data_IF_626868115026
#
_entry.id   IF_626868115026
#
_cell.length_a   1.000
_cell.length_b   1.000
_cell.length_c   1.000
_cell.angle_alpha   90.00
_cell.angle_beta   90.00
_cell.angle_gamma   90.00
#
_symmetry.space_group_name_H-M   'P 1'
#
loop_
_entity.id
_entity.type
_entity.pdbx_description
1 polymer ?
#
# COMPACT_ATOMS: atom_id res chain seq x y z
N UNK A 1 -50.67 26.11 -46.35
CA UNK A 1 -49.71 25.24 -45.16
C UNK A 1 -48.59 24.74 -45.96
N UNK A 2 -47.79 24.83 -45.74
CA UNK A 2 -46.33 24.72 -46.71
C UNK A 2 -45.41 24.32 -45.18
N UNK A 3 -45.34 23.14 -45.14
CA UNK A 3 -43.92 22.38 -43.96
C UNK A 3 -42.59 22.38 -44.74
N UNK A 4 -42.10 23.38 -44.37
CA UNK A 4 -41.09 23.49 -44.31
C UNK A 4 -39.74 22.34 -43.53
N UNK A 5 -39.61 21.26 -44.98
CA UNK A 5 -38.27 20.51 -44.74
C UNK A 5 -37.01 21.12 -44.23
N UNK A 6 -36.27 20.69 -43.00
CA UNK A 6 -34.79 21.31 -42.73
C UNK A 6 -33.87 20.23 -43.53
N UNK A 7 -33.54 20.09 -44.40
CA UNK A 7 -32.53 19.22 -44.63
C UNK A 7 -31.29 19.50 -43.92
N UNK A 8 -30.23 18.73 -43.15
CA UNK A 8 -29.33 18.60 -42.14
C UNK A 8 -28.17 19.25 -42.83
N UNK A 9 -27.30 20.30 -42.52
CA UNK A 9 -26.02 20.37 -43.20
C UNK A 9 -25.11 19.89 -42.44
N UNK A 10 -24.53 18.68 -43.12
CA UNK A 10 -23.35 18.03 -42.70
C UNK A 10 -22.17 18.78 -42.54
N UNK A 11 -21.35 19.28 -41.33
CA UNK A 11 -20.39 19.23 -40.64
C UNK A 11 -19.19 19.34 -41.73
N UNK A 12 -18.43 20.34 -42.68
CA UNK A 12 -17.32 20.43 -43.30
C UNK A 12 -16.05 18.99 -42.38
N UNK A 13 -16.36 19.35 -41.51
CA UNK A 13 -15.05 18.61 -40.81
C UNK A 13 -14.94 16.87 -40.47
N UNK A 14 -15.45 16.08 -41.16
CA UNK A 14 -15.93 14.77 -40.60
C UNK A 14 -14.76 13.78 -40.80
N UNK A 15 -14.01 14.27 -41.44
CA UNK A 15 -12.48 13.24 -41.69
C UNK A 15 -12.21 13.55 -39.84
N UNK A 16 -11.92 14.85 -39.41
CA UNK A 16 -11.38 15.08 -37.97
C UNK A 16 -11.75 14.31 -37.30
N UNK A 17 -13.23 14.09 -37.29
CA UNK A 17 -13.67 13.05 -36.25
C UNK A 17 -13.61 11.67 -36.30
N UNK A 18 -13.03 11.22 -37.75
CA UNK A 18 -12.63 10.14 -38.46
C UNK A 18 -11.28 9.90 -37.70
N UNK A 19 -10.18 10.60 -37.67
CA UNK A 19 -8.99 11.21 -37.22
C UNK A 19 -9.00 10.76 -35.54
N UNK A 20 -9.57 11.31 -35.09
CA UNK A 20 -10.00 11.36 -34.02
C UNK A 20 -10.45 9.54 -33.29
N UNK A 21 -11.20 9.16 -33.88
CA UNK A 21 -11.58 8.15 -33.38
C UNK A 21 -10.33 6.64 -33.81
N UNK A 22 -9.37 6.54 -34.74
CA UNK A 22 -8.52 6.07 -35.06
C UNK A 22 -7.20 6.23 -34.09
N UNK A 23 -7.24 7.15 -33.76
CA UNK A 23 -6.22 7.34 -32.52
C UNK A 23 -6.60 6.80 -31.17
N UNK A 24 -7.96 6.69 -30.98
CA UNK A 24 -8.79 6.66 -29.68
C UNK A 24 -8.57 4.88 -30.05
N UNK A 25 -8.95 4.44 -31.00
CA UNK A 25 -7.94 2.73 -31.49
C UNK A 25 -6.78 2.40 -30.62
N UNK A 26 -5.99 2.87 -31.32
CA UNK A 26 -4.96 2.90 -31.24
C UNK A 26 -4.33 2.78 -29.85
N UNK A 27 -4.76 3.44 -29.12
CA UNK A 27 -4.44 3.80 -27.89
C UNK A 27 -4.87 2.75 -26.99
N UNK A 28 -6.28 2.50 -27.24
CA UNK A 28 -7.10 1.18 -26.51
C UNK A 28 -6.27 -0.46 -26.87
N UNK A 29 -5.57 -0.35 -28.23
CA UNK A 29 -4.80 -1.83 -28.52
C UNK A 29 -3.59 -1.46 -27.77
N UNK A 30 -2.70 -0.39 -27.39
CA UNK A 30 -1.45 -0.58 -26.67
C UNK A 30 -1.95 -0.64 -25.56
N UNK A 31 -3.15 0.07 -24.73
CA UNK A 31 -3.12 -0.73 -22.91
C UNK A 31 -3.93 -1.97 -23.12
N UNK A 32 -4.78 -2.51 -24.20
CA UNK A 32 -5.16 -4.07 -24.14
C UNK A 32 -3.64 -4.89 -24.53
N UNK A 33 -3.05 -4.44 -24.96
CA UNK A 33 -1.92 -5.70 -25.23
C UNK A 33 -0.92 -6.15 -24.22
N UNK A 34 -1.42 -5.05 -23.19
CA UNK A 34 -0.11 -5.72 -21.67
C UNK A 34 -0.39 -6.69 -20.92
N UNK A 35 -0.86 -8.12 -22.06
CA UNK A 35 -0.51 -9.59 -21.13
C UNK A 35 0.91 -9.39 -21.33
N UNK A 36 1.62 -9.51 -19.93
CA UNK A 36 2.71 -10.58 -19.62
C UNK A 36 2.64 -11.63 -19.58
N UNK A 37 2.60 -12.32 -20.45
CA UNK A 37 2.63 -13.72 -20.11
C UNK A 37 3.74 -14.41 -19.27
N UNK A 38 3.63 -14.52 -18.16
CA UNK A 38 4.80 -15.24 -17.40
C UNK A 38 4.46 -16.82 -17.30
N UNK A 39 4.40 -17.55 -18.44
CA UNK A 39 4.83 -18.28 -18.05
C UNK A 39 6.30 -18.93 -17.75
N UNK A 40 6.24 -19.52 -16.49
CA UNK A 40 7.26 -20.18 -16.22
C UNK A 40 6.72 -21.91 -16.34
N UNK A 41 7.40 -21.96 -17.44
CA UNK A 41 7.99 -23.81 -17.92
C UNK A 41 8.89 -24.27 -16.87
N UNK A 42 8.21 -24.82 -15.95
CA UNK A 42 9.24 -26.10 -15.20
C UNK A 42 9.12 -26.90 -15.45
N UNK A 43 9.42 -27.95 -16.25
CA UNK A 43 9.61 -28.95 -16.51
C UNK A 43 10.92 -29.47 -16.70
N UNK A 44 11.63 -30.14 -15.76
CA UNK A 44 12.59 -31.14 -16.09
C UNK A 44 13.99 -30.84 -15.13
N UNK A 45 13.58 -31.76 -14.00
CA UNK A 45 14.69 -32.21 -13.20
C UNK A 45 14.35 -33.17 -11.96
N UNK A 46 13.82 -34.36 -12.30
CA UNK A 46 13.96 -35.41 -11.82
C UNK A 46 15.58 -36.05 -11.64
N UNK A 47 16.33 -36.09 -10.54
CA UNK A 47 17.10 -37.13 -10.50
C UNK A 47 17.48 -36.70 -9.00
N UNK A 48 17.72 -38.26 -8.12
CA UNK A 48 18.49 -38.59 -6.71
C UNK A 48 18.18 -37.55 -5.95
N UNK A 49 16.87 -38.36 -5.18
CA UNK A 49 16.65 -37.70 -3.58
C UNK A 49 17.80 -39.46 -2.77
N UNK A 50 18.67 -39.48 -2.77
CA UNK A 50 19.38 -40.07 -1.42
C UNK A 50 21.02 -39.94 -1.74
N UNK A 51 21.06 -39.40 -0.36
CA UNK A 51 22.61 -39.44 0.27
C UNK A 51 23.17 -38.07 1.22
N UNK A 52 22.12 -37.30 1.62
CA UNK A 52 22.37 -35.94 2.27
C UNK A 52 21.11 -36.19 3.34
N UNK A 53 20.87 -36.81 4.07
CA UNK A 53 19.45 -36.95 5.21
C UNK A 53 19.74 -37.39 6.36
N UNK A 54 21.14 -38.05 6.31
CA UNK A 54 21.38 -38.82 7.71
C UNK A 54 22.83 -38.26 8.58
N UNK A 55 22.60 -37.35 8.73
CA UNK A 55 24.06 -36.61 9.61
C UNK A 55 23.18 -35.27 10.12
N UNK A 56 22.22 -34.77 9.86
CA UNK A 56 21.88 -33.43 10.64
C UNK A 56 20.64 -33.70 11.74
N UNK A 57 20.19 -34.82 11.98
CA UNK A 57 19.14 -35.37 13.04
C UNK A 57 19.87 -35.67 14.65
N UNK A 58 20.95 -35.61 15.33
CA UNK A 58 21.61 -36.09 16.10
C UNK A 58 22.16 -35.15 17.09
N UNK A 59 22.45 -33.50 17.23
CA UNK A 59 23.21 -33.28 18.17
C UNK A 59 22.08 -31.42 18.52
N UNK A 60 21.14 -31.84 18.71
CA UNK A 60 20.18 -30.58 19.90
C UNK A 60 19.77 -31.08 21.61
N UNK A 61 19.97 -32.23 21.87
CA UNK A 61 19.74 -33.08 23.11
C UNK A 61 20.69 -32.68 23.90
N UNK A 62 21.58 -31.24 23.83
CA UNK A 62 22.61 -31.22 24.92
C UNK A 62 22.95 -29.52 25.13
N UNK A 63 22.29 -28.51 24.43
CA UNK A 63 22.03 -27.25 24.69
C UNK A 63 20.96 -26.66 25.56
N UNK A 64 21.13 -26.96 26.95
CA UNK A 64 20.50 -25.33 28.04
C UNK A 64 20.69 -24.83 27.78
N UNK A 65 19.24 -23.73 27.26
CA UNK A 65 19.04 -22.46 27.20
C UNK A 65 20.02 -21.84 28.70
N UNK A 66 21.06 -21.66 29.16
CA UNK A 66 21.48 -20.43 29.24
C UNK A 66 20.45 -19.10 29.21
N UNK A 67 19.50 -18.61 30.50
CA UNK A 67 19.36 -17.35 29.99
C UNK A 67 20.28 -16.25 30.05
N UNK A 68 21.11 -15.90 29.31
CA UNK A 68 21.89 -14.39 29.17
C UNK A 68 20.94 -13.01 29.57
N UNK A 69 20.66 -13.36 30.86
CA UNK A 69 20.65 -12.06 31.66
C UNK A 69 21.55 -10.75 31.40
N UNK A 70 21.53 -10.18 30.22
CA UNK A 70 21.42 -9.31 29.63
C UNK A 70 20.70 -8.48 28.01
N UNK A 71 20.16 -9.29 27.83
CA UNK A 71 19.29 -8.91 26.35
C UNK A 71 18.46 -8.09 26.73
N UNK A 72 18.77 -6.13 26.98
CA UNK A 72 18.34 -5.53 26.60
C UNK A 72 17.19 -5.22 25.55
N UNK A 73 16.48 -6.28 25.26
CA UNK A 73 15.13 -6.30 24.33
C UNK A 73 14.73 -5.01 24.93
N UNK A 74 14.50 -3.89 24.49
CA UNK A 74 13.12 -2.73 24.44
C UNK A 74 12.22 -3.15 24.32
N UNK A 75 11.69 -3.93 24.84
CA UNK A 75 9.91 -4.63 24.92
C UNK A 75 9.39 -3.98 25.03
N UNK A 76 8.74 -2.83 24.74
CA UNK A 76 8.02 -2.06 24.41
C UNK A 76 6.28 -3.11 24.95
N UNK A 77 6.31 -2.76 26.33
CA UNK A 77 5.91 -3.55 27.31
C UNK A 77 4.01 -3.08 27.05
N UNK A 78 4.02 -4.26 26.63
CA UNK A 78 2.22 -4.54 27.17
C UNK A 78 1.49 -3.97 27.95
N UNK A 79 0.76 -3.03 27.47
CA UNK A 79 -0.67 -3.90 27.81
C UNK A 79 -0.89 -4.09 28.75
N UNK A 80 -1.82 -3.02 29.52
CA UNK A 80 -2.62 -3.06 31.03
C UNK A 80 -4.13 -3.84 30.78
N UNK A 81 -4.49 -4.92 30.65
CA UNK A 81 -5.73 -5.23 30.71
C UNK A 81 -6.21 -6.15 29.69
N UNK A 82 -6.70 -7.30 29.47
CA UNK A 82 -7.54 -7.88 29.01
C UNK A 82 -7.01 -8.24 27.59
N UNK A 83 -7.44 -9.89 27.23
CA UNK A 83 -7.30 -10.69 25.97
C UNK A 83 -7.83 -9.82 24.55
N UNK A 84 -7.09 -8.98 24.20
CA UNK A 84 -7.67 -8.13 22.75
C UNK A 84 -6.19 -8.48 22.13
N UNK A 85 -6.06 -9.69 21.44
CA UNK A 85 -5.02 -9.56 20.44
C UNK A 85 -5.76 -8.18 19.19
N UNK A 86 -5.24 -7.45 19.78
CA UNK A 86 -5.50 -5.77 19.01
C UNK A 86 -4.20 -6.09 18.02
N UNK A 87 -4.07 -6.97 17.10
CA UNK A 87 -3.21 -6.71 15.71
C UNK A 87 -3.21 -5.31 15.32
N UNK A 88 -2.36 -5.02 15.31
CA UNK A 88 -2.52 -2.99 14.69
C UNK A 88 -1.41 -3.29 13.94
N UNK A 89 -1.76 -2.94 12.42
CA UNK A 89 -0.61 -2.40 11.66
C UNK A 89 -0.54 -0.82 11.58
N UNK A 90 1.09 -0.84 12.20
CA UNK A 90 2.05 0.33 12.75
C UNK A 90 2.60 0.45 11.52
N UNK A 91 2.86 1.61 10.31
CA UNK A 91 3.65 1.48 9.27
C UNK A 91 3.81 3.21 9.21
N UNK A 92 4.88 3.66 8.57
CA UNK A 92 5.49 4.89 8.75
C UNK A 92 5.73 5.57 7.23
N UNK A 93 5.07 5.54 6.27
CA UNK A 93 5.40 6.42 4.98
C UNK A 93 6.35 7.47 4.84
N UNK A 94 7.65 7.56 4.86
CA UNK A 94 8.49 8.64 4.10
C UNK A 94 7.68 9.43 2.84
N UNK A 95 7.93 10.24 2.99
CA UNK A 95 7.90 11.19 1.23
C UNK A 95 9.09 12.04 1.48
N UNK A 96 9.80 12.06 0.03
CA UNK A 96 10.26 13.48 -0.14
C UNK A 96 10.40 14.56 0.33
N UNK A 97 11.36 15.03 1.18
CA UNK A 97 11.27 16.55 1.75
C UNK A 97 10.18 17.78 0.44
N UNK A 98 9.75 18.67 1.09
CA UNK A 98 8.53 19.61 0.84
C UNK A 98 7.74 18.65 -0.42
N UNK A 99 7.16 17.75 -0.61
CA UNK A 99 6.52 16.99 -1.14
C UNK A 99 5.21 16.06 -1.04
N UNK A 100 4.01 16.05 -1.01
CA UNK A 100 3.06 15.46 -1.15
C UNK A 100 3.19 14.35 -2.43
N UNK A 101 3.44 14.08 -3.01
CA UNK A 101 4.03 12.97 -4.50
C UNK A 101 4.26 11.80 -3.81
N UNK A 102 3.42 10.92 -4.31
CA UNK A 102 3.92 9.40 -3.67
C UNK A 102 5.32 8.60 -5.14
N UNK A 103 6.39 8.67 -4.18
CA UNK A 103 6.87 7.85 -5.02
C UNK A 103 7.09 5.88 -5.28
N UNK A 104 7.69 5.59 -5.86
CA UNK A 104 7.52 4.08 -6.01
C UNK A 104 8.05 3.27 -5.03
N UNK A 105 8.66 4.01 -3.93
CA UNK A 105 9.00 2.49 -2.94
C UNK A 105 7.37 2.95 -2.16
N UNK A 106 7.35 4.67 -1.80
CA UNK A 106 5.64 4.72 -0.73
C UNK A 106 4.81 3.94 -1.16
N UNK A 107 4.49 3.87 -2.44
CA UNK A 107 3.39 3.21 -3.83
C UNK A 107 3.13 1.48 -3.18
N UNK A 108 4.95 1.06 -3.40
CA UNK A 108 5.25 -0.17 -3.05
C UNK A 108 4.61 -0.78 -1.66
N UNK A 109 5.43 0.01 -0.42
CA UNK A 109 4.18 0.21 1.36
C UNK A 109 3.26 -0.33 1.03
N UNK A 110 2.44 1.15 0.22
CA UNK A 110 0.97 1.13 0.65
C UNK A 110 0.33 -0.28 0.03
N UNK A 111 1.10 -1.15 -1.15
CA UNK A 111 0.29 -1.65 -1.73
C UNK A 111 0.69 -3.17 -0.31
N UNK A 112 1.48 -3.29 -0.40
CA UNK A 112 1.88 -3.96 1.04
C UNK A 112 0.35 -3.94 2.07
N UNK A 113 0.79 -2.86 2.76
CA UNK A 113 -0.01 -2.39 3.61
C UNK A 113 -1.69 -2.54 3.35
N UNK A 114 -2.25 -2.31 2.25
CA UNK A 114 -3.49 -2.70 1.99
C UNK A 114 -3.75 -4.09 1.66
N UNK A 115 -2.56 -4.83 0.75
CA UNK A 115 -2.77 -5.99 1.35
C UNK A 115 -3.26 -6.93 2.34
N UNK A 116 -1.90 -6.80 3.05
CA UNK A 116 -2.55 -6.66 4.54
C UNK A 116 -3.17 -6.33 5.69
N UNK A 117 -4.21 -5.16 5.45
CA UNK A 117 -4.81 -5.07 6.32
C UNK A 117 -6.31 -5.35 5.34
N UNK A 118 -6.61 -6.20 4.15
CA UNK A 118 -7.50 -6.32 3.25
C UNK A 118 -7.72 -7.99 3.90
N UNK A 119 -6.47 -8.57 4.15
CA UNK A 119 -6.72 -9.99 4.40
C UNK A 119 -7.15 -10.07 5.81
N UNK A 120 -6.20 -9.25 7.02
CA UNK A 120 -6.18 -9.66 8.37
C UNK A 120 -7.40 -8.63 8.97
N UNK A 121 -8.32 -7.54 8.34
CA UNK A 121 -8.59 -6.89 8.92
C UNK A 121 -10.06 -6.30 8.14
N UNK A 122 -10.89 -7.08 7.49
CA UNK A 122 -11.78 -7.20 6.48
C UNK A 122 -12.85 -5.87 7.11
N UNK A 123 -13.27 -5.72 8.12
CA UNK A 123 -14.21 -5.19 8.42
C UNK A 123 -13.74 -4.14 9.33
N UNK A 124 -12.29 -3.44 9.63
CA UNK A 124 -11.67 -2.44 10.50
C UNK A 124 -11.75 -1.19 9.75
N UNK A 125 -11.61 -0.22 9.78
CA UNK A 125 -11.25 0.72 9.75
C UNK A 125 -9.60 1.12 9.95
N UNK A 126 -9.30 1.41 8.85
CA UNK A 126 -7.86 2.00 8.84
C UNK A 126 -7.99 3.65 8.91
N UNK A 127 -7.13 4.24 9.70
CA UNK A 127 -6.96 5.23 10.12
C UNK A 127 -5.45 5.61 9.50
N UNK A 128 -5.64 7.42 8.54
CA UNK A 128 -4.69 7.62 8.21
C UNK A 128 -4.49 8.67 8.64
N UNK A 129 -2.99 9.01 9.49
CA UNK A 129 -2.47 9.99 9.91
C UNK A 129 -1.70 10.95 9.27
N UNK A 130 -1.61 11.98 8.88
CA UNK A 130 -0.50 12.65 8.24
C UNK A 130 0.64 13.25 9.39
N UNK A 131 1.83 13.05 9.54
CA UNK A 131 2.97 13.53 10.50
C UNK A 131 3.70 14.44 9.81
N UNK A 132 3.86 15.59 10.76
CA UNK A 132 4.61 16.90 10.60
C UNK A 132 5.16 16.75 11.79
N UNK A 133 6.52 18.06 11.69
CA UNK A 133 7.52 18.35 12.79
C UNK A 133 6.79 19.34 13.49
N UNK A 134 6.04 19.98 12.60
CA UNK A 134 5.61 21.58 12.94
C UNK A 134 4.31 22.21 12.57
N UNK A 135 3.67 23.18 13.21
CA UNK A 135 1.78 23.89 12.77
C UNK A 135 1.90 24.12 11.21
N UNK A 136 3.64 24.54 11.19
CA UNK A 136 3.17 25.13 9.51
C UNK A 136 3.01 23.85 8.85
N UNK A 137 3.99 22.53 8.36
CA UNK A 137 4.26 21.51 8.15
C UNK A 137 2.25 20.24 8.41
N UNK A 138 1.23 21.18 9.00
CA UNK A 138 0.14 20.14 9.00
C UNK A 138 -0.67 20.14 7.99
N UNK A 139 -0.70 21.50 7.19
CA UNK A 139 -1.28 21.17 5.69
C UNK A 139 -0.07 20.10 4.37
N UNK A 140 0.71 20.09 4.87
CA UNK A 140 1.82 19.26 3.74
C UNK A 140 1.53 17.97 4.75
N UNK A 141 1.37 17.44 5.81
CA UNK A 141 0.56 16.16 6.04
C UNK A 141 -0.86 15.82 5.84
N UNK A 142 -2.01 16.45 5.88
CA UNK A 142 -2.97 16.36 5.18
C UNK A 142 -2.83 16.05 3.89
N UNK A 143 -2.37 16.89 3.44
CA UNK A 143 -2.00 16.55 1.86
C UNK A 143 -1.26 14.86 1.51
N UNK A 144 -0.13 14.80 2.74
CA UNK A 144 -0.23 13.48 1.92
C UNK A 144 -0.88 12.30 2.52
N UNK A 145 -1.54 12.56 3.67
CA UNK A 145 -2.79 11.50 4.04
C UNK A 145 -3.78 11.63 3.24
N UNK A 146 -4.22 12.66 2.30
CA UNK A 146 -4.66 12.52 1.53
C UNK A 146 -4.58 11.89 0.20
N UNK A 147 -2.65 12.32 -0.39
CA UNK A 147 -2.57 11.23 -2.05
C UNK A 147 -2.24 9.32 -1.23
N UNK A 148 -2.11 9.18 -0.02
CA UNK A 148 -2.44 7.94 0.46
C UNK A 148 -3.63 7.50 0.06
N UNK A 149 -4.51 7.79 0.74
CA UNK A 149 -5.92 7.82 0.94
C UNK A 149 -6.66 7.59 -0.32
N UNK A 150 -6.21 8.46 -1.42
CA UNK A 150 -6.61 8.33 -2.70
C UNK A 150 -5.85 7.20 -3.28
N UNK A 151 -4.33 6.73 -3.02
CA UNK A 151 -3.88 5.91 -3.92
C UNK A 151 -4.62 4.69 -3.83
N UNK A 152 -4.85 4.53 -2.15
CA UNK A 152 -5.46 3.03 -1.61
C UNK A 152 -6.94 2.41 -2.47
N UNK A 153 -7.60 3.81 -2.18
CA UNK A 153 -8.86 3.73 -3.37
C UNK A 153 -8.90 3.55 -5.08
N UNK A 154 -7.97 4.47 -5.37
CA UNK A 154 -7.57 4.27 -6.48
C UNK A 154 -7.05 3.12 -7.03
N UNK A 155 -5.98 2.77 -6.63
CA UNK A 155 -4.99 1.71 -7.32
C UNK A 155 -4.99 0.12 -6.68
N UNK A 156 -5.29 0.07 -5.03
CA UNK A 156 -5.81 -0.82 -4.34
C UNK A 156 -7.15 -1.37 -3.86
N UNK A 157 -8.17 -0.80 -4.47
CA UNK A 157 -9.73 -0.61 -4.65
C UNK A 157 -10.27 -1.18 -2.93
N UNK A 158 -9.79 -0.45 -1.72
CA UNK A 158 -9.85 -0.66 -0.71
C UNK A 158 -10.77 0.30 -0.95
N UNK A 159 -12.07 0.03 -0.37
CA UNK A 159 -13.34 0.85 0.08
C UNK A 159 -13.30 2.37 0.97
N UNK A 160 -13.67 3.22 0.20
CA UNK A 160 -13.74 4.58 0.93
C UNK A 160 -14.18 4.74 2.30
N UNK A 161 -15.43 3.89 2.90
CA UNK A 161 -16.19 3.63 4.37
C UNK A 161 -14.70 2.81 5.01
N UNK A 162 -13.98 2.39 4.85
CA UNK A 162 -12.60 1.61 5.71
C UNK A 162 -11.69 2.63 5.72
N UNK A 163 -11.72 3.79 4.91
CA UNK A 163 -10.40 4.09 4.87
C UNK A 163 -10.92 5.71 6.01
N UNK A 164 -10.47 6.30 7.21
CA UNK A 164 -11.05 7.45 7.99
C UNK A 164 -9.30 8.20 8.20
N UNK A 165 -9.80 9.35 7.48
CA UNK A 165 -8.34 10.52 7.57
C UNK A 165 -8.51 11.25 9.23
N UNK A 166 -7.55 11.23 9.84
CA UNK A 166 -7.10 11.47 11.36
C UNK A 166 -6.25 13.11 11.34
N UNK A 167 -6.86 13.37 12.06
CA UNK A 167 -6.14 15.27 11.96
C UNK A 167 -4.37 14.23 12.13
N UNK A 168 -3.41 15.35 11.66
CA UNK A 168 -2.42 15.38 11.31
C UNK A 168 -1.73 15.60 13.22
N UNK A 169 -1.15 14.75 12.93
CA UNK A 169 -0.46 14.41 14.27
C UNK A 169 1.23 14.93 14.44
N UNK A 170 1.61 16.18 15.95
CA UNK A 170 3.18 16.24 15.81
C UNK A 170 3.76 15.21 16.16
N UNK A 171 5.02 15.31 15.41
CA UNK A 171 5.94 14.43 15.80
C UNK A 171 6.09 14.48 16.96
N UNK A 172 5.86 14.01 17.82
CA UNK A 172 6.00 13.55 19.48
C UNK A 172 7.40 12.99 19.49
N UNK A 173 8.09 14.63 20.30
CA UNK A 173 9.48 13.93 20.63
C UNK A 173 9.43 13.29 22.11
N UNK A 174 8.79 11.92 21.93
CA UNK A 174 9.23 11.15 22.78
C UNK A 174 8.58 9.43 22.86
N UNK A 175 10.30 9.07 23.07
CA UNK A 175 11.04 7.45 23.34
C UNK A 175 11.34 6.68 22.46
N UNK A 176 12.62 6.73 22.27
CA UNK A 176 12.94 5.41 21.99
C UNK A 176 13.53 4.97 20.45
N UNK A 177 12.80 4.90 19.34
CA UNK A 177 13.08 4.81 17.94
C UNK A 177 12.92 5.67 16.77
N UNK A 178 14.04 6.31 16.55
CA UNK A 178 14.12 7.08 15.14
C UNK A 178 13.39 7.79 15.08
N UNK A 179 13.95 9.02 15.04
CA UNK A 179 13.47 10.65 14.73
C UNK A 179 11.86 10.26 13.72
N UNK A 180 10.49 10.56 14.16
CA UNK A 180 9.74 10.23 13.06
C UNK A 180 9.94 11.01 11.85
N UNK A 181 10.27 10.81 11.18
CA UNK A 181 10.52 11.74 9.79
C UNK A 181 9.17 12.26 9.30
N UNK A 182 8.72 13.34 8.58
CA UNK A 182 7.57 14.12 8.56
C UNK A 182 6.74 12.94 7.24
N UNK A 183 5.95 12.14 7.50
CA UNK A 183 5.67 10.97 6.34
C UNK A 183 3.88 10.79 7.00
N UNK A 184 3.51 9.68 6.85
CA UNK A 184 1.60 9.23 6.95
C UNK A 184 2.14 7.96 7.45
N UNK A 185 1.57 8.10 8.89
CA UNK A 185 1.31 6.98 9.92
C UNK A 185 -0.35 6.36 9.37
N UNK A 186 -0.27 5.03 9.33
CA UNK A 186 -1.22 3.91 8.95
C UNK A 186 -1.49 3.24 10.28
N UNK A 187 -2.60 3.00 10.66
CA UNK A 187 -3.11 2.28 11.92
C UNK A 187 -4.35 1.73 11.58
N UNK A 188 -4.62 0.64 11.90
CA UNK A 188 -5.84 -0.28 11.86
C UNK A 188 -5.96 -0.90 12.91
N UNK A 189 -7.06 -1.30 13.51
CA UNK A 189 -7.52 -2.00 14.52
C UNK A 189 -8.31 -2.53 14.72
N UNK A 190 -8.32 -4.27 14.92
CA UNK A 190 -9.80 -5.17 14.68
C UNK A 190 -10.58 -5.08 15.67
N UNK A 191 -11.84 -4.58 15.83
CA UNK A 191 -13.01 -4.33 16.50
C UNK A 191 -13.10 -5.90 17.12
#
# INVERSE_FOLDING_TARGET
>A
MAVHEQKPKTPKNWYLALGAIAVTLVLVIIFTTGKSDHSSDHRGAARDSSTIESEINANWSGVEPKPDANLHVSDSSATNSDNLQAYTIDESIVFEPGKAALDADAQSKIRSVASTFTKSFPESTLEIAGVSSNAAGNKLADERAKAVREFMIKNVQVPASQLKMTAPEPATAGKGETGKEPGVHLTARKK
#
